data_IF_109716789119
#
_entry.id   IF_109716789119
#
_cell.length_a   1.000
_cell.length_b   1.000
_cell.length_c   1.000
_cell.angle_alpha   90.00
_cell.angle_beta   90.00
_cell.angle_gamma   90.00
#
_symmetry.space_group_name_H-M   'P 1'
#
loop_
_entity.id
_entity.type
_entity.pdbx_description
1 polymer ?
#
# COMPACT_ATOMS: atom_id res chain seq x y z
N UNK A 1 1.58 -23.05 -3.47
CA UNK A 1 1.80 -22.42 -2.39
C UNK A 1 0.87 -22.37 -1.29
N UNK A 2 -0.12 -20.97 -2.24
CA UNK A 2 -1.04 -20.06 -1.86
C UNK A 2 -2.03 -21.44 -0.94
N UNK A 3 -2.70 -22.19 -1.54
CA UNK A 3 -3.40 -23.16 -0.90
C UNK A 3 -3.47 -23.67 0.46
N UNK A 4 -2.17 -23.67 0.64
CA UNK A 4 -1.68 -24.25 2.42
C UNK A 4 -1.78 -23.05 3.43
N UNK A 5 -1.18 -21.94 3.09
CA UNK A 5 -1.19 -21.33 3.91
C UNK A 5 -1.74 -19.36 3.62
N UNK A 6 -3.15 -19.67 2.69
CA UNK A 6 -4.11 -18.18 2.62
C UNK A 6 -4.64 -17.59 3.80
N UNK A 7 -4.56 -17.96 4.67
CA UNK A 7 -4.91 -17.35 5.95
C UNK A 7 -3.92 -16.85 7.02
N UNK A 8 -2.94 -17.23 7.27
CA UNK A 8 -1.80 -16.85 8.18
C UNK A 8 -0.56 -16.63 7.20
N UNK A 9 -0.31 -17.03 5.79
CA UNK A 9 0.87 -16.51 5.42
C UNK A 9 2.03 -18.20 5.33
N UNK A 10 3.05 -18.12 5.02
CA UNK A 10 4.10 -19.08 5.29
C UNK A 10 4.85 -18.79 6.19
N UNK A 11 5.12 -16.95 6.78
CA UNK A 11 6.18 -16.60 7.57
C UNK A 11 7.03 -15.53 6.78
N UNK A 12 7.43 -14.04 7.63
CA UNK A 12 7.93 -13.55 6.85
C UNK A 12 9.57 -14.03 6.12
N UNK A 13 10.11 -13.73 5.26
CA UNK A 13 11.27 -14.47 3.97
C UNK A 13 10.90 -16.08 4.02
N UNK A 14 10.19 -17.12 4.23
CA UNK A 14 9.80 -18.29 3.99
C UNK A 14 9.08 -18.44 2.60
N UNK A 15 9.42 -17.32 1.55
CA UNK A 15 9.20 -17.39 0.67
C UNK A 15 9.72 -18.65 -0.01
N UNK A 16 11.06 -18.85 0.25
CA UNK A 16 12.05 -19.97 -1.16
C UNK A 16 11.52 -21.40 -0.89
N UNK A 17 11.27 -21.04 0.93
CA UNK A 17 10.98 -22.59 1.68
C UNK A 17 9.97 -23.19 1.00
N UNK A 18 8.51 -22.40 1.23
CA UNK A 18 7.05 -22.66 0.73
C UNK A 18 6.49 -22.72 -0.57
N UNK A 19 7.51 -21.99 -1.38
CA UNK A 19 7.26 -22.07 -2.87
C UNK A 19 7.82 -23.05 -3.59
N UNK A 20 7.35 -24.10 -4.41
CA UNK A 20 7.75 -25.40 -5.08
C UNK A 20 8.89 -25.09 -6.23
N UNK A 21 9.78 -25.25 -5.90
CA UNK A 21 11.36 -25.31 -6.66
C UNK A 21 11.67 -26.27 -7.24
N UNK A 22 10.95 -27.64 -7.47
CA UNK A 22 11.35 -28.49 -8.04
C UNK A 22 10.68 -28.71 -9.60
N UNK A 23 10.05 -27.61 -9.52
CA UNK A 23 9.18 -27.20 -10.98
C UNK A 23 10.25 -26.77 -12.37
N UNK A 24 11.03 -27.92 -12.46
CA UNK A 24 12.20 -27.22 -13.45
C UNK A 24 11.48 -27.11 -14.78
N UNK A 25 10.16 -27.10 -15.24
CA UNK A 25 9.50 -27.50 -16.14
C UNK A 25 8.76 -25.75 -16.56
N UNK A 26 7.98 -25.55 -15.55
CA UNK A 26 7.70 -24.14 -14.81
C UNK A 26 8.76 -22.92 -15.10
N UNK A 27 9.96 -23.35 -14.20
CA UNK A 27 10.81 -22.81 -14.43
C UNK A 27 11.65 -21.93 -15.73
N UNK A 28 11.63 -23.37 -16.45
CA UNK A 28 12.78 -23.62 -17.83
C UNK A 28 11.94 -22.70 -18.45
N UNK A 29 10.76 -22.61 -18.64
CA UNK A 29 9.45 -21.46 -19.55
C UNK A 29 9.49 -19.93 -18.80
N UNK A 30 9.76 -20.10 -18.22
CA UNK A 30 9.93 -18.13 -17.32
C UNK A 30 10.60 -17.90 -17.40
N UNK A 31 12.22 -18.96 -16.66
CA UNK A 31 13.40 -18.19 -16.32
C UNK A 31 14.64 -18.61 -17.47
N UNK A 32 15.83 -17.79 -17.44
CA UNK A 32 16.48 -18.23 -18.55
C UNK A 32 17.50 -19.76 -18.06
N UNK A 33 17.63 -19.38 -16.47
CA UNK A 33 18.36 -20.91 -15.79
C UNK A 33 17.15 -21.62 -14.50
N UNK A 34 17.13 -22.75 -14.90
CA UNK A 34 16.43 -23.45 -14.48
C UNK A 34 16.46 -23.87 -12.76
N UNK A 35 18.10 -23.63 -12.73
CA UNK A 35 18.32 -23.73 -11.11
C UNK A 35 17.91 -22.05 -10.67
N UNK A 36 17.56 -20.94 -11.29
CA UNK A 36 17.36 -20.00 -10.17
C UNK A 36 16.96 -20.62 -9.20
N UNK A 37 16.44 -19.46 -7.96
CA UNK A 37 16.17 -19.92 -7.11
C UNK A 37 15.50 -19.14 -6.65
N UNK A 38 14.11 -19.30 -6.80
CA UNK A 38 12.64 -17.80 -7.02
C UNK A 38 13.02 -17.59 -5.17
N UNK A 39 13.16 -16.28 -5.06
CA UNK A 39 13.16 -16.40 -3.54
C UNK A 39 12.24 -15.29 -3.21
N UNK A 40 11.23 -14.40 -3.71
CA UNK A 40 10.34 -13.45 -4.04
C UNK A 40 9.34 -13.40 -5.16
N UNK A 41 8.03 -12.69 -4.60
CA UNK A 41 7.16 -13.10 -6.07
C UNK A 41 7.68 -11.23 -6.72
N UNK A 42 8.44 -10.52 -6.61
CA UNK A 42 8.15 -8.98 -7.23
C UNK A 42 6.70 -8.67 -7.14
N UNK A 43 5.88 -8.64 -6.30
CA UNK A 43 4.78 -7.96 -5.97
C UNK A 43 4.53 -7.27 -4.40
N UNK A 44 4.39 -6.68 -4.39
CA UNK A 44 4.03 -5.99 -3.12
C UNK A 44 2.68 -6.85 -2.32
N UNK A 45 2.14 -6.96 -3.02
CA UNK A 45 0.77 -7.70 -2.64
C UNK A 45 0.68 -8.75 -2.63
N UNK A 46 1.30 -9.85 -3.82
CA UNK A 46 1.78 -10.98 -3.38
C UNK A 46 2.68 -11.20 -2.32
N UNK A 47 3.57 -10.79 -1.93
CA UNK A 47 4.86 -10.70 -1.00
C UNK A 47 3.81 -10.37 0.74
N UNK A 48 3.26 -9.30 0.39
CA UNK A 48 1.98 -9.34 2.23
C UNK A 48 1.51 -10.86 2.05
N UNK A 49 0.22 -11.05 0.98
CA UNK A 49 -0.47 -12.18 1.12
C UNK A 49 0.24 -13.68 1.16
N UNK A 50 1.66 -13.69 0.94
CA UNK A 50 2.31 -15.17 0.86
C UNK A 50 2.86 -15.15 2.44
N UNK A 51 3.37 -13.95 2.73
CA UNK A 51 4.29 -13.55 4.26
C UNK A 51 3.18 -13.38 5.37
N UNK A 52 2.01 -13.38 5.59
CA UNK A 52 1.24 -12.45 6.41
C UNK A 52 -0.63 -13.38 5.93
N UNK A 53 -0.70 -13.81 4.80
CA UNK A 53 -2.02 -14.27 4.61
C UNK A 53 -2.78 -13.28 3.91
N UNK A 54 -3.99 -13.93 3.73
CA UNK A 54 -4.99 -12.91 2.93
C UNK A 54 -5.65 -11.80 3.47
N UNK A 55 -5.70 -12.29 4.76
CA UNK A 55 -6.92 -11.49 5.77
C UNK A 55 -5.97 -10.41 6.24
N UNK A 56 -4.49 -10.59 6.20
CA UNK A 56 -3.65 -9.12 6.52
C UNK A 56 -3.76 -8.29 5.27
N UNK A 57 -3.83 -8.87 4.29
CA UNK A 57 -3.56 -8.03 2.80
C UNK A 57 -4.99 -7.46 2.68
N UNK A 58 -6.17 -8.22 3.03
CA UNK A 58 -7.37 -7.35 2.89
C UNK A 58 -7.55 -5.96 4.07
N UNK A 59 -7.03 -6.65 4.96
CA UNK A 59 -7.12 -5.29 6.26
C UNK A 59 -6.37 -3.76 5.56
N UNK A 60 -4.98 -4.29 5.16
CA UNK A 60 -4.48 -3.39 4.48
C UNK A 60 -4.37 -2.53 2.92
N UNK A 61 -5.34 -3.36 2.52
CA UNK A 61 -5.75 -2.72 1.11
C UNK A 61 -7.01 -2.11 1.89
N UNK A 62 -8.06 -2.23 2.74
CA UNK A 62 -8.86 -1.58 3.45
C UNK A 62 -8.86 -0.45 3.89
N UNK A 63 -7.59 -0.15 4.34
CA UNK A 63 -7.06 0.79 4.94
C UNK A 63 -6.60 2.04 4.23
N UNK A 64 -6.09 1.34 2.94
CA UNK A 64 -5.62 2.08 2.16
C UNK A 64 -6.23 2.48 1.38
N UNK A 65 -7.39 1.86 1.05
CA UNK A 65 -8.69 2.03 -0.10
C UNK A 65 -9.82 3.47 0.93
N UNK A 66 -9.95 3.63 2.40
CA UNK A 66 -10.55 4.29 3.42
C UNK A 66 -9.43 5.86 2.97
N UNK A 67 -8.27 5.51 3.38
CA UNK A 67 -7.26 6.70 3.23
C UNK A 67 -7.30 7.32 1.78
N UNK A 68 -7.02 6.24 0.50
CA UNK A 68 -7.74 6.97 -0.44
C UNK A 68 -8.64 7.82 -0.89
N UNK A 69 -9.78 6.73 -0.54
CA UNK A 69 -11.30 7.53 -1.18
C UNK A 69 -11.41 9.11 -0.20
N UNK A 70 -10.92 8.82 1.09
CA UNK A 70 -11.16 9.50 2.36
C UNK A 70 -10.69 11.03 1.79
N UNK A 71 -9.49 11.01 1.32
CA UNK A 71 -8.24 12.11 0.86
C UNK A 71 -9.18 12.55 -0.49
N UNK A 72 -9.19 12.05 -1.70
CA UNK A 72 -9.72 12.05 -3.05
C UNK A 72 -10.95 12.92 -2.77
N UNK A 73 -12.09 12.38 -1.95
CA UNK A 73 -13.35 13.40 -1.43
C UNK A 73 -12.52 15.12 -1.13
N UNK A 74 -11.86 14.57 0.18
CA UNK A 74 -11.76 16.07 1.05
C UNK A 74 -10.89 17.21 -0.12
N UNK A 75 -10.08 16.45 -1.10
CA UNK A 75 -9.50 17.09 -2.06
C UNK A 75 -9.92 17.73 -3.27
N UNK A 76 -11.49 17.37 -3.42
CA UNK A 76 -12.19 17.76 -4.29
C UNK A 76 -13.33 18.36 -4.14
N UNK A 77 -13.30 19.01 -2.37
CA UNK A 77 -14.23 19.55 -1.74
C UNK A 77 -13.94 21.05 -1.07
N UNK A 78 -12.18 21.08 -1.01
CA UNK A 78 -11.56 22.25 -0.50
C UNK A 78 -11.47 23.26 -1.70
N UNK A 79 -12.20 24.09 -1.44
CA UNK A 79 -12.20 25.67 -2.32
C UNK A 79 -10.95 26.56 -1.89
N UNK A 80 -10.34 26.82 -1.07
CA UNK A 80 -9.54 27.23 -0.42
C UNK A 80 -8.29 26.64 -0.56
N UNK A 81 -7.11 27.57 -0.43
CA UNK A 81 -5.82 27.60 -0.90
C UNK A 81 -4.61 27.46 0.37
N UNK A 82 -4.37 26.53 0.35
CA UNK A 82 -3.74 26.19 1.95
C UNK A 82 -2.51 25.29 1.65
N UNK A 83 -1.24 25.84 1.89
CA UNK A 83 -0.12 24.60 1.99
C UNK A 83 -0.28 23.41 2.36
N UNK A 84 -1.25 22.90 3.09
CA UNK A 84 -1.54 21.99 3.88
C UNK A 84 -2.43 21.19 2.89
N UNK A 85 -2.91 22.02 2.06
CA UNK A 85 -3.96 21.10 0.78
C UNK A 85 -2.85 20.29 -0.18
N UNK A 86 -1.68 21.34 -0.55
CA UNK A 86 -1.41 20.93 -1.43
C UNK A 86 0.12 19.94 -0.64
N UNK A 87 0.59 20.11 0.24
CA UNK A 87 1.34 18.95 1.03
C UNK A 87 0.64 17.86 1.08
N UNK A 88 -0.93 17.82 1.81
CA UNK A 88 -1.52 16.42 1.71
C UNK A 88 -1.84 15.95 0.18
N UNK A 89 -2.22 16.47 -0.37
CA UNK A 89 -2.49 16.15 -1.99
C UNK A 89 -1.20 15.52 -2.46
N UNK A 90 0.16 16.12 -2.01
CA UNK A 90 1.51 15.67 -3.02
C UNK A 90 1.70 13.76 -1.71
N UNK A 91 1.32 14.14 -0.51
CA UNK A 91 1.27 12.23 0.16
C UNK A 91 0.27 11.80 -0.09
N UNK A 92 -0.97 12.11 -1.27
CA UNK A 92 -1.73 10.99 -1.77
C UNK A 92 -1.28 10.77 -3.11
N UNK A 93 -0.72 11.49 -3.77
CA UNK A 93 0.06 11.05 -4.64
C UNK A 93 0.77 10.42 -4.62
N UNK A 94 1.83 10.41 -4.21
CA UNK A 94 2.84 9.78 -3.50
C UNK A 94 2.48 8.01 -3.29
N UNK A 95 1.61 8.09 -2.25
CA UNK A 95 1.22 6.87 -1.71
C UNK A 95 0.11 5.99 -2.60
N UNK A 96 -0.25 6.52 -3.94
CA UNK A 96 -0.79 5.91 -5.49
C UNK A 96 0.26 5.75 -6.29
N UNK A 97 1.47 6.23 -6.37
CA UNK A 97 2.55 5.93 -7.39
C UNK A 97 3.55 4.73 -6.53
N UNK A 98 3.46 4.94 -4.94
CA UNK A 98 4.17 3.62 -4.70
C UNK A 98 3.09 2.44 -4.90
N UNK A 99 2.08 2.50 -4.69
CA UNK A 99 1.06 1.62 -4.64
C UNK A 99 0.91 0.56 -6.31
N UNK A 100 1.12 1.77 -7.07
CA UNK A 100 1.59 1.07 -8.92
C UNK A 100 2.55 0.77 -8.85
N UNK A 101 3.72 1.30 -8.34
CA UNK A 101 5.18 0.73 -8.40
C UNK A 101 5.26 -0.64 -7.72
N UNK A 102 4.40 -1.05 -6.95
CA UNK A 102 4.59 -2.15 -5.70
C UNK A 102 3.61 -2.93 -6.30
N UNK A 103 3.01 -3.12 -7.64
CA UNK A 103 2.67 -3.97 -8.44
C UNK A 103 3.43 -4.60 -9.44
N UNK A 104 4.65 -4.24 -9.53
CA UNK A 104 5.99 -4.80 -10.62
C UNK A 104 6.83 -5.04 -9.36
N UNK A 105 6.95 -4.89 -7.82
CA UNK A 105 8.12 -4.99 -7.68
C UNK A 105 7.62 -5.55 -5.81
N UNK A 106 8.86 -5.61 -5.30
CA UNK A 106 8.33 -6.49 -4.43
C UNK A 106 8.74 -4.74 -3.04
N UNK A 107 8.33 -5.09 -1.88
CA UNK A 107 8.86 -4.02 -0.77
C UNK A 107 10.10 -3.91 -0.60
N UNK A 108 11.12 -3.00 -0.36
CA UNK A 108 12.69 -2.53 -0.08
C UNK A 108 12.68 -2.37 1.08
N UNK A 109 13.34 -2.86 2.50
CA UNK A 109 13.55 -2.53 3.63
C UNK A 109 14.01 -1.11 3.93
N UNK A 110 14.70 -0.21 2.57
CA UNK A 110 15.17 1.12 2.77
C UNK A 110 14.11 2.06 2.19
N UNK A 111 12.82 1.70 1.47
CA UNK A 111 11.68 2.32 1.18
C UNK A 111 10.47 2.48 2.21
N UNK A 112 10.63 1.44 2.73
CA UNK A 112 9.23 0.32 3.32
C UNK A 112 9.22 1.59 4.76
N UNK A 113 9.94 2.17 5.06
CA UNK A 113 9.54 3.23 6.60
C UNK A 113 9.19 4.57 5.58
N UNK A 114 9.76 5.08 4.19
CA UNK A 114 9.10 6.29 3.89
C UNK A 114 7.63 6.11 3.42
N UNK A 115 7.14 5.07 2.90
CA UNK A 115 5.88 5.08 2.78
C UNK A 115 4.96 4.87 3.57
N UNK A 116 5.49 4.49 5.05
CA UNK A 116 4.62 4.79 6.57
C UNK A 116 4.65 6.18 6.66
N UNK A 117 5.75 7.02 6.76
CA UNK A 117 5.74 8.14 7.38
C UNK A 117 5.12 8.94 6.62
N UNK A 118 4.85 8.74 4.88
CA UNK A 118 4.55 9.66 4.21
C UNK A 118 2.71 9.42 4.49
N UNK A 119 2.35 8.15 4.29
CA UNK A 119 0.61 7.75 5.06
C UNK A 119 0.39 8.55 5.98
N UNK A 120 1.48 8.26 7.34
CA UNK A 120 0.96 8.86 8.36
C UNK A 120 0.57 10.58 8.16
N UNK A 121 1.92 11.50 7.79
CA UNK A 121 1.47 12.47 7.34
C UNK A 121 0.25 12.83 6.74
N UNK A 122 0.35 12.09 5.47
CA UNK A 122 -0.97 12.36 4.73
C UNK A 122 -2.39 12.18 5.83
N UNK A 123 -2.70 11.41 6.37
CA UNK A 123 -3.41 10.98 7.25
C UNK A 123 -3.62 12.51 8.69
N UNK A 124 -2.87 12.79 8.90
CA UNK A 124 -2.25 14.07 10.05
C UNK A 124 -3.13 15.23 8.78
N UNK A 125 -2.35 15.58 7.88
CA UNK A 125 -3.03 16.59 7.58
C UNK A 125 -4.62 16.77 6.63
N UNK A 126 -5.18 15.33 6.51
CA UNK A 126 -6.12 14.98 6.04
C UNK A 126 -7.27 15.08 7.14
N UNK A 127 -6.68 14.76 8.63
CA UNK A 127 -7.50 15.24 9.87
C UNK A 127 -7.86 16.59 9.90
N UNK A 128 -6.64 17.31 9.93
CA UNK A 128 -6.47 19.08 10.21
C UNK A 128 -7.40 19.82 9.08
N UNK A 129 -7.41 19.67 7.65
CA UNK A 129 -8.21 20.02 6.77
C UNK A 129 -9.64 19.85 6.98
N UNK A 130 -9.88 18.55 7.61
CA UNK A 130 -11.53 18.46 7.59
C UNK A 130 -12.01 18.83 8.84
N UNK A 131 -11.02 19.26 10.22
CA UNK A 131 -11.67 19.80 10.89
C UNK A 131 -11.53 21.41 10.68
N UNK A 132 -10.45 21.96 9.87
CA UNK A 132 -10.92 23.12 9.57
C UNK A 132 -11.53 23.71 8.36
N UNK A 133 -12.49 22.79 7.79
CA UNK A 133 -13.39 23.12 6.80
C UNK A 133 -14.94 22.87 7.60
N UNK A 134 -14.87 21.77 8.52
CA UNK A 134 -15.97 22.21 9.42
C UNK A 134 -16.44 23.58 10.57
N UNK A 135 -15.34 24.10 10.72
CA UNK A 135 -14.99 24.98 11.95
C UNK A 135 -15.80 26.06 10.65
N UNK A 136 -14.85 26.26 9.61
CA UNK A 136 -15.48 27.58 8.55
C UNK A 136 -17.12 27.64 8.52
N UNK A 137 -17.56 25.89 7.86
CA UNK A 137 -19.00 26.04 7.99
C UNK A 137 -19.68 25.90 9.09
N UNK A 138 -19.46 26.12 10.05
CA UNK A 138 -20.35 26.60 11.30
C UNK A 138 -20.36 27.86 11.50
N UNK A 139 -19.00 28.65 11.43
CA UNK A 139 -19.06 29.98 11.45
C UNK A 139 -20.13 30.94 10.58
N UNK A 140 -19.91 30.42 9.30
CA UNK A 140 -20.91 30.62 8.02
C UNK A 140 -22.49 30.19 8.29
N UNK A 141 -22.64 29.30 9.57
CA UNK A 141 -24.11 29.20 9.84
C UNK A 141 -24.51 29.88 10.98
N UNK A 142 -23.74 30.34 11.73
CA UNK A 142 -23.65 31.65 12.70
C UNK A 142 -23.56 32.49 12.94
N UNK A 143 -22.99 33.00 11.86
CA UNK A 143 -23.14 34.55 11.17
C UNK A 143 -24.43 35.44 10.12
#
# INVERSE_FOLDING_TARGET
MLKKYVIVGSGADNYPIAFPQDDLLAKSNTFSDPNTVIDKPHNLFLQIASNTGIVSLLSLLGALGIYLISGLKLYSKITFNSLEKYMGASCLISIIGYLAAGMFNDSVVSVAPLFWIILGMGISINLRLKNKMFQIRDDEHNG
#
